data_IF_756443847941
#
_entry.id   IF_756443847941
#
_cell.length_a   1.000
_cell.length_b   1.000
_cell.length_c   1.000
_cell.angle_alpha   90.00
_cell.angle_beta   90.00
_cell.angle_gamma   90.00
#
_symmetry.space_group_name_H-M   'P 1'
#
loop_
_entity.id
_entity.type
_entity.pdbx_description
1 polymer ?
#
# COMPACT_ATOMS: atom_id res chain seq x y z
N UNK A 1 -29.05 -23.27 -70.00
CA UNK A 1 -27.40 -23.42 -69.40
C UNK A 1 -27.25 -22.65 -68.47
N UNK A 2 -27.84 -22.08 -66.63
CA UNK A 2 -28.11 -21.41 -66.07
C UNK A 2 -26.96 -21.76 -65.01
N UNK A 3 -26.24 -20.57 -64.84
CA UNK A 3 -25.07 -20.55 -64.07
C UNK A 3 -25.17 -20.33 -62.61
N UNK A 4 -25.41 -21.25 -62.20
CA UNK A 4 -25.69 -20.73 -60.20
C UNK A 4 -24.52 -19.65 -59.78
N UNK A 5 -24.36 -18.80 -59.39
CA UNK A 5 -23.42 -18.06 -58.89
C UNK A 5 -24.04 -17.96 -57.39
N UNK A 6 -22.68 -19.28 -56.74
CA UNK A 6 -23.13 -19.41 -55.39
C UNK A 6 -21.88 -18.31 -54.51
N UNK A 7 -22.85 -16.97 -53.83
CA UNK A 7 -22.00 -16.16 -53.05
C UNK A 7 -21.32 -16.79 -51.74
N UNK A 8 -20.17 -16.92 -51.54
CA UNK A 8 -19.34 -17.65 -50.36
C UNK A 8 -19.49 -16.04 -49.42
N UNK A 9 -20.35 -16.05 -48.89
CA UNK A 9 -20.22 -15.29 -47.54
C UNK A 9 -19.26 -15.53 -46.47
N UNK A 10 -18.05 -15.04 -46.65
CA UNK A 10 -16.85 -14.92 -45.88
C UNK A 10 -17.77 -13.82 -44.62
N UNK A 11 -17.84 -15.05 -43.19
CA UNK A 11 -18.48 -14.16 -41.86
C UNK A 11 -17.19 -14.06 -41.29
N UNK A 12 -16.32 -12.48 -41.65
CA UNK A 12 -15.14 -12.51 -40.34
C UNK A 12 -15.61 -12.11 -39.31
N UNK A 13 -15.38 -12.86 -38.28
CA UNK A 13 -15.64 -12.89 -36.90
C UNK A 13 -14.77 -11.73 -36.32
N UNK A 14 -14.33 -10.64 -36.05
CA UNK A 14 -14.14 -9.91 -35.36
C UNK A 14 -13.98 -9.76 -34.13
N UNK A 15 -13.05 -10.74 -33.43
CA UNK A 15 -12.81 -11.45 -32.02
C UNK A 15 -12.23 -9.83 -31.75
N UNK A 16 -12.59 -9.11 -30.77
CA UNK A 16 -12.32 -7.71 -30.13
C UNK A 16 -11.38 -8.17 -29.10
N UNK A 17 -10.17 -7.77 -29.14
CA UNK A 17 -9.09 -8.03 -28.20
C UNK A 17 -9.74 -7.20 -26.80
N UNK A 18 -10.02 -8.11 -25.72
CA UNK A 18 -10.60 -6.72 -24.41
C UNK A 18 -9.22 -5.72 -24.72
N UNK A 19 -9.86 -4.47 -24.29
CA UNK A 19 -8.76 -3.37 -23.83
C UNK A 19 -8.42 -2.86 -22.95
N UNK A 20 -7.89 -2.17 -22.92
CA UNK A 20 -7.13 -1.76 -21.58
C UNK A 20 -7.99 -1.73 -20.53
N UNK A 21 -9.04 -0.89 -20.94
CA UNK A 21 -10.19 -0.93 -19.75
C UNK A 21 -10.87 -1.87 -19.26
N UNK A 22 -10.85 -3.03 -20.09
CA UNK A 22 -11.79 -3.74 -19.97
C UNK A 22 -10.72 -4.73 -19.05
N UNK A 23 -9.42 -5.05 -19.46
CA UNK A 23 -8.67 -5.64 -18.27
C UNK A 23 -8.54 -4.98 -16.79
N UNK A 24 -8.67 -4.02 -16.99
CA UNK A 24 -8.41 -2.97 -15.51
C UNK A 24 -9.76 -3.10 -14.89
N UNK A 25 -10.32 -3.21 -15.24
CA UNK A 25 -12.34 -3.52 -14.23
C UNK A 25 -12.31 -4.53 -14.27
N UNK A 26 -11.30 -5.62 -15.16
CA UNK A 26 -11.58 -7.25 -14.48
C UNK A 26 -10.49 -7.21 -13.60
N UNK A 27 -9.72 -6.25 -13.53
CA UNK A 27 -8.59 -6.77 -12.55
C UNK A 27 -9.20 -6.26 -11.53
N UNK A 28 -9.59 -5.19 -11.24
CA UNK A 28 -10.22 -4.50 -10.21
C UNK A 28 -11.65 -5.41 -9.27
N UNK A 29 -12.03 -5.97 -10.36
CA UNK A 29 -13.30 -7.24 -9.88
C UNK A 29 -12.60 -8.13 -8.96
N UNK A 30 -11.30 -8.75 -9.56
CA UNK A 30 -10.25 -10.00 -9.13
C UNK A 30 -10.07 -9.25 -7.83
N UNK A 31 -9.17 -7.60 -7.55
CA UNK A 31 -8.79 -7.51 -6.50
C UNK A 31 -9.63 -7.08 -5.66
N UNK A 32 -11.15 -6.66 -5.66
CA UNK A 32 -12.55 -6.73 -5.04
C UNK A 32 -12.65 -8.00 -4.57
N UNK A 33 -13.12 -9.14 -4.61
CA UNK A 33 -13.41 -10.41 -4.42
C UNK A 33 -12.11 -11.15 -3.96
N UNK A 34 -11.43 -10.70 -3.65
CA UNK A 34 -9.61 -10.97 -2.31
C UNK A 34 -8.59 -11.92 -3.67
N UNK A 35 -8.57 -11.88 -4.83
CA UNK A 35 -8.24 -12.61 -6.11
C UNK A 35 -7.38 -11.67 -6.63
N UNK A 36 -5.64 -11.39 -5.47
CA UNK A 36 -4.72 -10.96 -6.08
C UNK A 36 -4.15 -11.63 -7.30
N UNK A 37 -4.03 -12.84 -7.47
CA UNK A 37 -2.96 -13.43 -8.66
C UNK A 37 -4.16 -12.91 -9.44
N UNK A 38 -4.95 -13.42 -9.58
CA UNK A 38 -6.30 -13.30 -11.15
C UNK A 38 -6.09 -11.34 -11.70
N UNK A 39 -6.33 -10.47 -10.63
CA UNK A 39 -5.26 -9.12 -10.42
C UNK A 39 -4.30 -8.61 -11.22
N UNK A 40 -3.23 -9.19 -10.81
CA UNK A 40 -2.25 -8.86 -11.16
C UNK A 40 -2.00 -9.72 -13.04
N UNK A 41 -2.61 -10.43 -12.81
CA UNK A 41 -2.75 -10.94 -14.19
C UNK A 41 -3.31 -10.05 -15.36
N UNK A 42 -4.23 -9.43 -15.22
CA UNK A 42 -5.13 -8.86 -15.53
C UNK A 42 -4.44 -6.86 -15.86
N UNK A 43 -4.10 -7.14 -14.50
CA UNK A 43 -3.38 -5.64 -14.95
C UNK A 43 -2.42 -5.36 -15.80
N UNK A 44 -1.46 -7.02 -15.73
CA UNK A 44 -0.04 -6.93 -16.14
C UNK A 44 -0.78 -7.17 -18.26
N UNK A 45 -1.51 -7.51 -18.11
CA UNK A 45 -1.95 -7.00 -20.11
C UNK A 45 -2.04 -6.31 -20.00
N UNK A 46 -3.18 -5.26 -19.07
CA UNK A 46 -3.01 -3.92 -19.73
C UNK A 46 -1.71 -2.96 -19.79
N UNK A 47 -0.47 -3.65 -18.63
CA UNK A 47 0.53 -3.01 -18.78
C UNK A 47 1.30 -2.88 -20.44
N UNK A 48 0.64 -4.22 -20.78
CA UNK A 48 1.95 -4.67 -22.03
C UNK A 48 0.89 -3.95 -22.96
N UNK A 49 0.13 -3.33 -23.26
CA UNK A 49 -0.33 -2.20 -24.13
C UNK A 49 0.17 -1.09 -23.82
N UNK A 50 -0.30 -0.75 -22.50
CA UNK A 50 -0.40 0.60 -22.11
C UNK A 50 0.62 0.84 -20.93
N UNK A 51 2.39 0.91 -21.03
CA UNK A 51 2.98 0.75 -19.96
C UNK A 51 3.13 1.86 -19.10
N UNK A 52 3.13 3.32 -19.34
CA UNK A 52 3.24 4.49 -19.28
C UNK A 52 1.73 4.92 -18.37
N UNK A 53 0.30 4.25 -18.83
CA UNK A 53 -0.63 4.49 -18.06
C UNK A 53 -0.90 4.55 -17.15
N UNK A 54 -1.09 5.85 -16.57
CA UNK A 54 -1.83 6.00 -14.78
C UNK A 54 -2.26 5.51 -13.88
N UNK A 55 -3.49 4.92 -14.51
CA UNK A 55 -4.46 4.06 -14.08
C UNK A 55 -3.78 2.76 -13.99
N UNK A 56 -3.00 2.21 -14.82
CA UNK A 56 -2.72 0.66 -15.32
C UNK A 56 -1.32 0.44 -13.75
N UNK A 57 -0.24 1.91 -13.97
CA UNK A 57 0.72 1.82 -12.94
C UNK A 57 0.40 1.83 -11.57
N UNK A 58 -0.77 2.98 -11.39
CA UNK A 58 -1.47 2.78 -10.07
C UNK A 58 -1.66 1.38 -9.48
N UNK A 59 -2.44 0.49 -10.28
CA UNK A 59 -2.92 -0.49 -9.95
C UNK A 59 -1.75 -1.41 -10.00
N UNK A 60 -0.51 -1.64 -10.53
CA UNK A 60 0.11 -2.57 -10.34
C UNK A 60 1.25 -2.21 -9.09
N UNK A 61 1.41 -1.36 -8.97
CA UNK A 61 2.14 -0.85 -7.94
C UNK A 61 1.63 -1.02 -6.66
N UNK A 62 0.17 -0.96 -6.40
CA UNK A 62 -0.59 -1.39 -5.61
C UNK A 62 -0.67 -3.00 -5.13
N UNK A 63 -0.92 -2.88 -6.50
CA UNK A 63 -0.67 -5.19 -6.44
C UNK A 63 0.16 -5.65 -5.69
N UNK A 64 1.40 -5.28 -6.16
CA UNK A 64 2.56 -5.67 -6.13
C UNK A 64 3.02 -5.39 -4.32
N UNK A 65 2.50 -4.80 -4.19
CA UNK A 65 2.88 -4.08 -2.74
C UNK A 65 1.66 -4.78 -1.56
N UNK A 66 0.46 -5.11 -1.91
CA UNK A 66 -0.35 -6.22 -1.02
C UNK A 66 -0.18 -7.46 -1.37
N UNK A 67 0.45 -8.25 -2.24
CA UNK A 67 0.89 -9.37 -2.34
C UNK A 67 2.57 -9.03 -1.10
N UNK A 68 3.18 -8.65 -1.46
CA UNK A 68 4.26 -8.37 -0.64
C UNK A 68 4.39 -8.46 0.68
N UNK A 69 2.84 -7.29 0.99
CA UNK A 69 2.55 -7.91 2.63
C UNK A 69 2.05 -9.12 2.93
N UNK A 70 1.45 -9.21 2.20
CA UNK A 70 0.49 -10.80 2.56
C UNK A 70 1.64 -11.85 2.86
N UNK A 71 2.42 -11.96 1.91
CA UNK A 71 3.62 -13.11 2.03
C UNK A 71 4.73 -12.72 2.86
N UNK A 72 4.78 -11.81 3.89
CA UNK A 72 6.06 -11.88 4.92
C UNK A 72 5.85 -12.82 5.81
N UNK A 73 5.97 -13.85 5.75
CA UNK A 73 5.86 -15.40 6.29
C UNK A 73 6.89 -15.86 5.33
N UNK A 74 7.40 -15.43 4.00
CA UNK A 74 8.44 -16.31 3.25
C UNK A 74 9.43 -14.91 3.03
N UNK A 75 10.03 -14.48 3.53
CA UNK A 75 10.52 -13.19 2.80
C UNK A 75 11.30 -13.23 1.92
N UNK A 76 11.41 -13.85 0.77
CA UNK A 76 12.15 -14.03 -0.58
C UNK A 76 11.25 -13.48 -1.42
N UNK A 77 10.04 -14.16 -0.99
CA UNK A 77 8.96 -13.69 -2.26
C UNK A 77 8.33 -12.01 -1.88
N UNK A 78 8.17 -12.00 -0.39
CA UNK A 78 7.73 -10.27 0.17
C UNK A 78 8.87 -9.74 -0.91
N UNK A 79 9.89 -9.70 -0.66
CA UNK A 79 11.21 -9.01 -1.37
C UNK A 79 10.95 -8.37 -2.67
N UNK A 80 10.97 -10.05 -3.59
CA UNK A 80 10.56 -9.74 -5.42
C UNK A 80 9.46 -8.67 -5.40
N UNK A 81 8.30 -8.79 -4.44
CA UNK A 81 7.11 -8.01 -5.08
C UNK A 81 7.33 -6.95 -4.62
N UNK A 82 8.09 -5.98 -3.36
CA UNK A 82 8.75 -5.04 -3.13
C UNK A 82 9.30 -4.33 -4.11
N UNK A 83 10.40 -5.08 -4.69
CA UNK A 83 11.03 -4.52 -5.51
C UNK A 83 10.12 -4.70 -7.01
N UNK A 84 9.73 -5.50 -7.10
CA UNK A 84 8.95 -5.00 -8.46
C UNK A 84 7.81 -3.94 -8.20
N UNK A 85 7.26 -3.58 -6.86
CA UNK A 85 6.52 -2.28 -6.68
C UNK A 85 7.39 -1.49 -6.86
N UNK A 86 8.62 -1.00 -6.48
CA UNK A 86 9.31 -0.12 -6.67
C UNK A 86 9.97 0.14 -8.17
N UNK A 87 10.09 -0.52 -8.58
CA UNK A 87 10.31 -0.36 -10.19
C UNK A 87 8.97 0.58 -10.68
N UNK A 88 7.64 0.12 -10.66
CA UNK A 88 6.78 0.31 -11.02
C UNK A 88 6.03 1.95 -10.85
N UNK A 89 6.87 2.07 -9.46
CA UNK A 89 6.68 3.24 -8.39
C UNK A 89 7.64 4.40 -9.60
N UNK A 90 8.26 3.89 -9.57
CA UNK A 90 9.84 5.01 -10.40
C UNK A 90 9.02 5.01 -11.57
N UNK A 91 8.71 4.60 -12.39
CA UNK A 91 8.13 4.65 -13.68
C UNK A 91 6.51 5.87 -13.27
N UNK A 92 5.89 4.86 -12.63
CA UNK A 92 4.73 6.01 -12.09
C UNK A 92 4.84 7.91 -11.92
N UNK A 93 6.09 7.82 -10.56
CA UNK A 93 6.52 9.36 -10.43
C UNK A 93 7.12 9.79 -11.21
N UNK A 94 7.92 9.32 -12.69
CA UNK A 94 8.84 9.82 -13.67
C UNK A 94 7.54 10.43 -14.89
N UNK A 95 6.80 9.48 -14.78
CA UNK A 95 5.76 10.08 -15.94
C UNK A 95 4.58 11.10 -15.42
N UNK A 96 4.46 10.42 -13.52
CA UNK A 96 3.29 11.83 -13.58
C UNK A 96 4.16 12.51 -12.03
N UNK A 97 4.87 13.45 -12.16
CA UNK A 97 5.77 13.66 -11.33
C UNK A 97 4.80 15.01 -10.11
N UNK A 98 3.78 15.50 -11.29
CA UNK A 98 2.41 16.03 -10.25
C UNK A 98 1.55 15.63 -9.41
N UNK A 99 1.44 14.13 -9.38
CA UNK A 99 0.83 13.58 -8.31
C UNK A 99 1.09 13.27 -7.93
N UNK A 100 0.17 13.63 -6.32
CA UNK A 100 0.46 12.97 -5.17
C UNK A 100 0.24 11.63 -4.67
N UNK A 101 -0.38 11.16 -5.48
CA UNK A 101 -0.40 9.39 -5.50
C UNK A 101 0.56 8.56 -6.12
N UNK A 102 1.19 9.51 -6.99
CA UNK A 102 2.85 8.82 -7.41
C UNK A 102 3.82 9.09 -6.46
N UNK A 103 4.08 9.96 -5.38
CA UNK A 103 4.55 10.38 -4.86
C UNK A 103 4.36 9.55 -3.35
N UNK A 104 3.36 9.24 -3.26
CA UNK A 104 3.33 8.33 -1.95
C UNK A 104 2.96 7.09 -2.16
N UNK A 105 2.54 6.28 -3.81
CA UNK A 105 3.27 5.05 -3.88
C UNK A 105 4.69 4.68 -4.35
N UNK A 106 5.45 5.89 -4.57
CA UNK A 106 6.95 5.60 -4.62
C UNK A 106 7.42 5.80 -3.17
N UNK A 107 7.21 6.47 -2.03
CA UNK A 107 7.55 6.49 -0.65
C UNK A 107 7.31 4.91 0.07
N UNK A 108 5.83 4.30 -0.28
CA UNK A 108 5.04 3.18 0.16
C UNK A 108 5.83 2.05 -0.96
N UNK A 109 6.21 2.21 -1.78
CA UNK A 109 6.74 0.94 -2.35
C UNK A 109 8.40 1.11 -1.61
N UNK A 110 9.22 2.07 -1.68
CA UNK A 110 10.87 2.19 -1.17
C UNK A 110 10.94 1.69 0.34
N UNK A 111 9.73 2.46 1.16
CA UNK A 111 9.61 2.27 2.55
C UNK A 111 9.37 0.49 2.87
N UNK A 112 8.88 -0.46 1.52
CA UNK A 112 8.90 -1.61 2.02
C UNK A 112 9.88 -2.38 2.08
N UNK A 113 10.74 -1.77 1.33
CA UNK A 113 12.22 -2.37 1.34
C UNK A 113 13.15 -2.69 2.00
N UNK A 114 13.11 -1.37 3.29
CA UNK A 114 13.63 -1.19 4.67
C UNK A 114 14.21 -2.29 5.24
N UNK A 115 13.33 -3.34 5.29
CA UNK A 115 13.42 -4.79 6.11
C UNK A 115 14.60 -5.39 5.26
N UNK A 116 14.83 -5.68 3.90
CA UNK A 116 15.37 -6.75 3.06
C UNK A 116 16.71 -6.01 2.65
N UNK A 117 17.32 -4.93 3.02
CA UNK A 117 18.10 -3.95 2.34
C UNK A 117 19.35 -3.53 3.48
N UNK A 118 20.49 -3.31 3.52
CA UNK A 118 21.56 -2.61 4.23
C UNK A 118 21.95 -1.40 4.85
N UNK A 119 22.53 -0.80 5.89
CA UNK A 119 22.35 -0.14 6.83
C UNK A 119 22.26 1.15 5.81
N UNK A 120 23.11 1.71 5.15
CA UNK A 120 23.38 2.17 3.86
C UNK A 120 22.67 2.49 2.81
N UNK A 121 21.74 1.92 2.67
CA UNK A 121 20.51 1.87 1.84
C UNK A 121 19.20 1.70 2.49
N UNK A 122 19.03 1.84 4.16
CA UNK A 122 17.81 2.06 4.53
C UNK A 122 17.76 3.54 4.63
N UNK A 123 19.37 4.14 4.97
CA UNK A 123 19.35 5.43 5.12
C UNK A 123 19.08 6.36 4.11
N UNK A 124 19.09 5.97 2.98
CA UNK A 124 19.33 6.36 1.78
C UNK A 124 17.87 6.07 0.99
N UNK A 125 16.59 4.80 1.24
CA UNK A 125 15.70 5.29 1.49
C UNK A 125 14.86 5.61 2.47
N UNK A 126 15.13 5.76 3.48
CA UNK A 126 14.87 7.09 4.23
C UNK A 126 14.37 8.16 4.02
N UNK A 127 15.43 9.23 3.48
CA UNK A 127 15.31 10.10 2.75
C UNK A 127 14.54 10.17 1.34
N UNK A 128 14.39 9.17 0.82
CA UNK A 128 13.97 9.36 -0.44
C UNK A 128 12.28 8.92 0.09
N UNK A 129 11.91 8.51 1.12
CA UNK A 129 10.06 8.39 0.99
C UNK A 129 9.95 9.79 2.51
N UNK A 130 10.51 10.45 2.71
CA UNK A 130 10.67 11.33 3.93
C UNK A 130 10.25 12.78 2.43
N UNK A 131 11.18 12.95 1.56
CA UNK A 131 11.00 13.71 0.73
C UNK A 131 10.01 13.95 -0.32
N UNK A 132 9.88 12.36 -0.89
CA UNK A 132 8.23 12.31 -1.37
C UNK A 132 6.92 12.27 -0.20
N UNK A 133 7.06 11.92 0.51
CA UNK A 133 6.02 12.02 1.43
C UNK A 133 5.28 13.63 1.45
N UNK A 134 6.38 14.69 1.99
CA UNK A 134 6.30 15.76 1.88
C UNK A 134 5.64 15.89 0.19
N UNK A 135 6.56 16.29 -0.69
CA UNK A 135 5.72 16.52 -2.01
C UNK A 135 4.53 15.92 -2.54
N UNK A 136 4.10 14.78 -1.70
CA UNK A 136 2.68 14.15 -2.06
C UNK A 136 1.62 15.21 -1.22
N UNK A 137 2.11 15.30 0.05
CA UNK A 137 1.13 16.58 1.08
C UNK A 137 1.28 17.91 0.73
N UNK A 138 2.18 18.21 -0.05
CA UNK A 138 2.29 19.50 -0.98
C UNK A 138 1.57 19.92 -2.11
N UNK A 139 1.04 18.61 -3.08
CA UNK A 139 0.04 18.77 -4.01
C UNK A 139 -1.46 18.07 -3.71
N UNK A 140 -1.55 17.38 -2.51
CA UNK A 140 -3.00 17.27 -1.70
C UNK A 140 -2.56 16.86 -0.50
N UNK A 141 -3.26 17.91 0.23
CA UNK A 141 -2.45 18.10 1.54
C UNK A 141 -4.01 17.54 2.63
N UNK A 142 -5.04 17.23 1.67
CA UNK A 142 -5.82 16.39 2.61
C UNK A 142 -5.45 14.66 2.26
N UNK A 143 -4.53 14.18 1.72
CA UNK A 143 -4.37 13.18 1.32
C UNK A 143 -4.31 11.91 2.41
N UNK A 144 -5.00 11.53 3.08
CA UNK A 144 -5.50 10.29 4.07
C UNK A 144 -4.21 9.63 4.19
N UNK A 145 -3.92 9.09 2.90
CA UNK A 145 -3.25 7.87 2.90
C UNK A 145 -1.83 7.72 2.84
N UNK A 146 -0.95 9.47 2.90
CA UNK A 146 0.27 10.40 3.19
C UNK A 146 0.01 10.60 4.51
N UNK A 147 -0.63 10.92 4.96
CA UNK A 147 -0.77 10.78 6.32
C UNK A 147 -0.57 9.36 7.49
N UNK A 148 -1.21 8.27 7.03
CA UNK A 148 -0.86 7.22 7.69
C UNK A 148 0.92 6.83 6.90
N UNK A 149 0.91 6.91 6.40
CA UNK A 149 2.76 6.47 5.73
C UNK A 149 3.69 7.55 6.44
N UNK A 150 3.44 8.78 6.86
CA UNK A 150 4.24 9.46 7.97
C UNK A 150 4.19 9.40 8.82
N UNK A 151 2.39 8.54 9.97
CA UNK A 151 2.70 8.31 10.67
C UNK A 151 3.63 6.93 10.83
N UNK A 152 3.39 5.45 10.45
CA UNK A 152 4.47 4.78 10.60
C UNK A 152 6.06 5.42 10.46
N UNK A 153 6.08 6.13 9.75
CA UNK A 153 7.52 7.02 9.41
C UNK A 153 8.05 7.44 10.93
N UNK A 154 7.06 8.29 11.85
CA UNK A 154 7.53 8.69 13.14
C UNK A 154 6.92 7.59 14.12
N UNK A 155 6.20 6.68 14.05
CA UNK A 155 6.20 5.00 14.84
C UNK A 155 7.99 4.35 15.04
N UNK A 156 8.44 4.30 13.16
CA UNK A 156 9.24 3.21 13.36
C UNK A 156 10.37 4.45 14.04
N UNK A 157 10.70 5.43 13.59
CA UNK A 157 11.59 6.02 14.34
C UNK A 157 11.80 6.38 15.38
N UNK A 158 10.46 6.35 16.13
CA UNK A 158 10.59 6.20 17.85
C UNK A 158 10.97 4.95 18.63
N UNK A 159 11.33 4.05 17.99
CA UNK A 159 11.29 3.03 17.97
C UNK A 159 13.16 2.49 17.94
N UNK A 160 13.58 3.42 17.13
CA UNK A 160 15.16 2.86 16.65
C UNK A 160 16.10 3.49 17.80
N UNK A 161 17.18 2.21 18.28
CA UNK A 161 18.16 2.08 19.08
C UNK A 161 18.80 3.59 19.32
N UNK A 162 19.50 4.10 20.39
CA UNK A 162 20.34 5.11 20.65
C UNK A 162 21.46 4.99 19.42
N UNK A 163 22.03 3.98 19.19
CA UNK A 163 22.93 3.78 18.12
C UNK A 163 22.67 4.30 16.90
N UNK A 164 21.09 3.32 16.43
CA UNK A 164 20.95 3.73 14.84
C UNK A 164 20.39 5.30 14.73
N UNK A 165 19.88 5.89 16.13
CA UNK A 165 19.56 7.31 16.20
C UNK A 165 20.90 8.75 16.05
N UNK A 166 22.03 7.72 16.65
CA UNK A 166 23.18 8.43 16.12
C UNK A 166 23.35 8.31 14.70
N UNK A 167 23.92 6.84 13.88
CA UNK A 167 24.15 6.56 12.60
C UNK A 167 23.29 7.90 12.16
N UNK A 168 22.45 7.79 11.99
CA UNK A 168 21.11 8.33 11.20
C UNK A 168 21.06 10.24 11.28
N UNK A 169 21.54 10.65 12.99
CA UNK A 169 21.66 11.80 12.94
C UNK A 169 23.17 12.28 12.41
N UNK A 170 24.21 11.34 12.43
CA UNK A 170 25.68 11.74 11.47
C UNK A 170 25.29 11.92 9.69
N UNK A 171 24.47 10.94 9.05
CA UNK A 171 24.31 11.50 8.19
C UNK A 171 23.21 11.76 7.39
N UNK A 172 22.22 12.46 8.09
CA UNK A 172 20.81 13.49 7.76
C UNK A 172 21.49 14.64 8.09
N UNK A 173 22.01 14.90 9.28
CA UNK A 173 22.35 16.09 10.01
C UNK A 173 20.94 16.89 10.63
N UNK A 174 19.84 15.72 10.71
CA UNK A 174 18.42 16.02 11.45
C UNK A 174 18.00 14.89 12.48
N UNK A 175 17.39 14.95 13.75
CA UNK A 175 16.92 14.27 14.34
C UNK A 175 15.52 13.80 13.71
N UNK A 176 16.23 12.42 13.66
CA UNK A 176 14.82 11.79 12.60
C UNK A 176 14.60 10.11 14.78
N UNK A 177 14.74 10.92 15.34
CA UNK A 177 13.98 10.35 16.71
C UNK A 177 12.82 10.56 16.26
N UNK A 178 11.70 9.44 15.90
CA UNK A 178 10.21 9.60 15.24
C UNK A 178 9.54 10.15 16.74
N UNK A 179 8.44 10.01 16.68
CA UNK A 179 7.01 10.18 18.39
C UNK A 179 6.25 9.36 18.25
N UNK A 180 5.77 8.47 18.71
CA UNK A 180 4.50 8.04 18.83
C UNK A 180 3.12 9.09 19.32
N UNK A 181 3.55 10.19 19.93
CA UNK A 181 2.28 11.06 19.68
C UNK A 181 2.31 12.13 18.62
N UNK A 182 3.25 11.80 17.69
CA UNK A 182 3.35 12.97 16.79
C UNK A 182 2.72 11.47 15.35
N UNK A 183 2.87 10.21 15.51
CA UNK A 183 2.30 9.24 15.01
C UNK A 183 0.74 9.12 15.56
N UNK A 184 0.58 9.20 16.23
CA UNK A 184 -1.14 9.16 16.50
C UNK A 184 -1.65 10.61 15.85
N UNK A 185 -1.26 11.99 16.01
CA UNK A 185 -1.37 13.13 15.63
C UNK A 185 -1.84 12.89 13.88
N UNK A 186 -0.72 12.37 13.20
CA UNK A 186 -0.97 12.16 11.99
C UNK A 186 -1.68 10.97 11.52
N UNK A 187 -2.50 10.30 12.44
CA UNK A 187 -2.94 8.89 12.18
C UNK A 187 -4.80 9.35 12.54
N UNK A 188 -4.85 10.36 13.33
CA UNK A 188 -6.29 10.92 13.57
C UNK A 188 -6.04 12.43 12.81
N UNK A 189 -5.07 12.86 11.93
CA UNK A 189 -5.53 13.91 10.88
C UNK A 189 -5.60 13.56 9.80
N UNK A 190 -4.92 11.74 9.24
CA UNK A 190 -6.04 10.93 8.11
C UNK A 190 -7.22 10.89 8.38
N UNK A 191 -7.54 10.28 9.69
CA UNK A 191 -9.12 9.79 9.91
C UNK A 191 -10.27 11.18 9.99
N UNK A 192 -9.43 11.90 10.07
CA UNK A 192 -10.35 13.66 9.75
C UNK A 192 -10.90 13.36 8.41
N UNK A 193 -9.88 13.39 7.47
CA UNK A 193 -9.93 13.38 5.94
C UNK A 193 -10.37 11.93 5.31
N UNK A 194 -10.31 10.93 5.98
CA UNK A 194 -11.23 9.99 5.44
C UNK A 194 -10.97 9.15 6.53
N UNK A 195 -12.57 8.78 7.10
CA UNK A 195 -13.52 7.88 8.35
C UNK A 195 -13.47 6.87 7.92
N UNK A 196 -13.05 6.40 6.25
CA UNK A 196 -13.30 4.86 5.89
C UNK A 196 -11.89 4.40 5.86
N UNK A 197 -10.90 4.94 5.80
CA UNK A 197 -9.71 4.62 6.17
C UNK A 197 -8.87 3.45 7.30
N UNK A 198 -9.21 2.14 7.01
CA UNK A 198 -9.21 0.83 7.42
C UNK A 198 -7.57 0.86 7.99
N UNK A 199 -6.70 1.53 6.84
CA UNK A 199 -5.29 1.51 7.01
C UNK A 199 -4.60 2.45 8.15
N UNK A 200 -5.38 3.70 7.96
CA UNK A 200 -5.13 4.44 9.51
C UNK A 200 -5.63 3.82 11.19
N UNK A 201 -6.85 2.96 11.00
CA UNK A 201 -7.20 2.33 11.91
C UNK A 201 -6.12 1.28 12.60
N UNK A 202 -5.47 0.77 11.72
CA UNK A 202 -4.84 -0.68 11.76
C UNK A 202 -3.39 -0.14 12.02
N UNK A 203 -2.88 0.95 12.02
CA UNK A 203 -1.78 1.94 12.15
C UNK A 203 -1.81 1.93 13.20
N UNK A 204 -3.15 3.24 14.14
CA UNK A 204 -3.60 3.46 14.46
C UNK A 204 -3.81 2.89 16.23
N UNK A 205 -3.86 1.15 16.22
CA UNK A 205 -4.04 0.33 16.70
C UNK A 205 -2.64 0.11 17.20
N UNK A 206 -1.52 -0.32 15.99
CA UNK A 206 -0.30 -0.19 16.43
C UNK A 206 0.25 0.68 17.38
N UNK A 207 0.05 1.91 16.87
CA UNK A 207 0.48 3.17 17.51
C UNK A 207 0.43 3.45 19.36
N UNK A 208 -0.95 3.00 19.29
CA UNK A 208 -1.59 3.39 20.75
C UNK A 208 -1.10 1.78 21.37
N UNK A 209 -0.92 0.51 20.66
CA UNK A 209 -0.19 -0.49 21.72
C UNK A 209 1.23 0.06 21.93
N UNK A 210 1.63 0.59 21.25
CA UNK A 210 3.47 0.83 21.45
C UNK A 210 3.22 2.04 22.69
N UNK A 211 2.02 3.20 22.37
CA UNK A 211 2.38 3.85 23.83
C UNK A 211 1.43 3.51 24.75
N UNK A 212 1.53 2.15 25.10
CA UNK A 212 0.56 1.16 25.97
C UNK A 212 -0.90 1.85 26.79
N UNK A 213 -1.50 2.58 25.67
CA UNK A 213 -2.83 2.88 25.70
C UNK A 213 -3.67 1.68 25.18
N UNK A 214 -3.98 1.21 26.15
CA UNK A 214 -4.91 -0.40 26.19
C UNK A 214 -6.66 0.21 26.28
N UNK A 215 -6.88 1.30 26.23
CA UNK A 215 -8.35 1.95 25.94
C UNK A 215 -8.45 2.28 24.61
N UNK A 216 -6.87 2.96 24.15
CA UNK A 216 -7.24 3.66 22.72
C UNK A 216 -6.78 2.33 21.22
N UNK A 217 -6.00 1.59 21.66
CA UNK A 217 -5.83 0.20 20.62
C UNK A 217 -7.00 -0.36 20.87
N UNK A 218 -8.17 -0.77 21.73
CA UNK A 218 -9.12 -1.54 21.74
C UNK A 218 -10.25 -0.85 20.62
N UNK A 219 -10.41 0.52 20.69
CA UNK A 219 -11.14 1.25 20.25
C UNK A 219 -11.03 1.34 18.77
N UNK A 220 -9.34 1.06 17.86
CA UNK A 220 -8.82 1.12 16.87
C UNK A 220 -9.03 -0.28 16.29
N UNK A 221 -9.30 -1.33 17.19
CA UNK A 221 -9.95 -2.80 16.71
C UNK A 221 -10.81 -2.75 16.26
N UNK A 222 -12.01 -2.39 17.07
CA UNK A 222 -13.31 -2.07 17.25
C UNK A 222 -13.89 -1.92 15.95
N UNK A 223 -12.87 -0.71 15.64
CA UNK A 223 -13.78 0.29 13.98
C UNK A 223 -12.79 -0.65 12.98
N UNK A 224 -12.22 -1.94 13.16
CA UNK A 224 -11.65 -2.18 12.02
C UNK A 224 -12.57 -3.81 12.17
N UNK A 225 -12.77 -4.04 13.06
CA UNK A 225 -14.12 -5.13 12.96
C UNK A 225 -15.24 -4.61 12.38
N UNK A 226 -15.55 -3.87 12.33
CA UNK A 226 -16.90 -3.02 12.04
C UNK A 226 -17.19 -2.37 10.50
N UNK A 227 -16.19 -2.85 9.74
CA UNK A 227 -15.35 -1.95 8.25
C UNK A 227 -15.78 -3.48 7.67
N UNK A 228 -16.63 -3.47 6.40
CA UNK A 228 -16.61 -4.64 5.38
C UNK A 228 -15.29 -4.84 4.87
N UNK A 229 -14.35 -5.49 4.59
CA UNK A 229 -13.09 -5.54 3.76
C UNK A 229 -13.54 -5.66 2.64
N UNK A 230 -12.69 -4.51 1.46
CA UNK A 230 -13.06 -4.39 -0.02
C UNK A 230 -11.58 -4.52 -0.82
N UNK A 231 -10.74 -6.03 -0.05
CA UNK A 231 -9.49 -6.17 -0.40
C UNK A 231 -9.11 -7.16 0.54
N UNK A 232 -8.14 -8.37 -0.05
CA UNK A 232 -7.27 -9.14 0.49
C UNK A 232 -6.49 -8.65 1.78
N UNK A 233 -5.92 -6.96 1.93
CA UNK A 233 -5.14 -6.92 2.76
C UNK A 233 -6.22 -6.59 3.84
N UNK A 234 -7.42 -5.59 3.64
CA UNK A 234 -8.26 -5.26 4.21
C UNK A 234 -8.70 -6.65 5.20
N UNK A 235 -8.76 -7.87 4.19
CA UNK A 235 -9.67 -8.68 5.04
C UNK A 235 -8.16 -9.23 5.96
N UNK A 236 -6.79 -8.82 5.86
CA UNK A 236 -5.87 -9.84 6.33
C UNK A 236 -5.73 -8.84 7.40
N UNK A 237 -6.05 -7.96 7.87
CA UNK A 237 -6.35 -6.65 8.78
C UNK A 237 -7.56 -6.86 9.71
N UNK A 238 -8.58 -7.12 9.39
CA UNK A 238 -9.61 -8.07 10.23
C UNK A 238 -9.24 -9.20 10.97
N UNK A 239 -8.85 -9.64 10.21
CA UNK A 239 -8.81 -11.38 10.61
C UNK A 239 -7.37 -10.97 11.69
N UNK A 240 -6.12 -10.29 11.59
CA UNK A 240 -5.23 -10.02 13.04
C UNK A 240 -6.14 -9.65 13.68
N UNK A 241 -6.65 -8.23 13.63
CA UNK A 241 -7.74 -7.53 14.70
C UNK A 241 -8.75 -8.35 15.13
N UNK A 242 -9.34 -9.45 15.06
CA UNK A 242 -10.04 -10.15 15.62
C UNK A 242 -9.24 -11.14 16.30
N UNK A 243 -8.02 -11.89 16.12
CA UNK A 243 -6.81 -12.34 17.26
C UNK A 243 -6.57 -11.37 18.12
N UNK A 244 -6.37 -10.21 17.57
CA UNK A 244 -5.89 -9.26 18.91
C UNK A 244 -7.07 -8.88 19.82
N UNK A 245 -8.53 -8.92 19.33
CA UNK A 245 -8.94 -8.45 20.43
C UNK A 245 -9.70 -9.96 21.05
N UNK A 246 -8.97 -10.77 20.88
CA UNK A 246 -9.18 -12.22 21.38
C UNK A 246 -8.34 -12.78 22.75
N UNK A 247 -6.90 -12.23 22.54
CA UNK A 247 -5.95 -11.94 23.64
C UNK A 247 -6.22 -10.88 24.44
N UNK A 248 -7.10 -9.63 24.18
CA UNK A 248 -7.51 -8.74 25.23
C UNK A 248 -8.76 -9.24 26.56
N UNK A 249 -9.68 -9.95 25.48
CA UNK A 249 -10.67 -10.90 26.52
C UNK A 249 -10.08 -11.84 27.54
N UNK A 250 -9.24 -12.57 26.61
CA UNK A 250 -8.77 -13.82 27.74
C UNK A 250 -7.96 -13.15 29.05
N UNK A 251 -7.24 -12.13 28.68
CA UNK A 251 -6.05 -11.54 29.91
C UNK A 251 -7.16 -10.67 30.66
N UNK A 252 -8.25 -10.52 30.34
CA UNK A 252 -9.69 -9.66 31.54
C UNK A 252 -10.30 -10.68 32.04
N UNK A 253 -9.87 -11.74 31.70
CA UNK A 253 -10.85 -13.14 32.40
C UNK A 253 -9.84 -14.14 33.64
N UNK A 254 -8.58 -13.79 33.88
CA UNK A 254 -7.62 -13.58 34.54
C UNK A 254 -7.20 -13.18 35.67
N UNK A 255 -8.19 -11.86 35.30
CA UNK A 255 -7.67 -11.27 36.78
C UNK A 255 -8.97 -11.62 37.68
#
# INVERSE_FOLDING_TARGET
MQIVVSSLFVLVIFLSHPSKDDHLMKGDTFYQSCDNEQALKEYQLAYNDFPSDYNTLLRIVRIHNDIGRIQLRTGSESEKHYRLAAIYADSLQRYYPDSAAAHFWFALAKGSLIPFVGVREKIAIGKEVKQHLQAALQRDSIFSYAYVLKAIFEREGSQLSWFEKGIVRIVFGEDLSGSLHASEQYLQKALRYDTTNSFAYYELYWTEKAMEDTAGDRSALQHILKMPPRNLREQNQQEDAQQQMRVFINNNHTD
#
